data_IF_372568726935
#
_entry.id   IF_372568726935
#
_cell.length_a   1.000
_cell.length_b   1.000
_cell.length_c   1.000
_cell.angle_alpha   90.00
_cell.angle_beta   90.00
_cell.angle_gamma   90.00
#
_symmetry.space_group_name_H-M   'P 1'
#
loop_
_entity.id
_entity.type
_entity.pdbx_description
1 polymer ?
#
# COMPACT_ATOMS: atom_id res chain seq x y z
N UNK A 1 -3.23 5.76 -8.11
CA UNK A 1 -2.74 4.39 -7.29
C UNK A 1 -3.52 3.01 -8.23
N UNK A 2 -4.85 3.26 -8.67
CA UNK A 2 -5.49 2.08 -9.20
C UNK A 2 -4.84 1.64 -10.24
N UNK A 3 -4.28 2.36 -11.30
CA UNK A 3 -3.05 2.26 -12.25
C UNK A 3 -2.24 1.08 -12.20
N UNK A 4 -2.00 1.12 -11.12
CA UNK A 4 -0.87 0.10 -10.67
C UNK A 4 -2.04 -1.18 -10.12
N UNK A 5 -2.88 -1.07 -9.94
CA UNK A 5 -3.97 -2.17 -9.15
C UNK A 5 -4.30 -2.61 -10.76
N UNK A 6 -4.62 -1.77 -11.79
CA UNK A 6 -4.89 -2.35 -13.07
C UNK A 6 -3.73 -3.68 -13.29
N UNK A 7 -2.43 -2.44 -13.55
CA UNK A 7 -1.04 -3.68 -14.20
C UNK A 7 -0.86 -4.76 -13.44
N UNK A 8 -0.84 -4.69 -11.80
CA UNK A 8 -0.39 -6.00 -11.07
C UNK A 8 -1.86 -6.75 -11.20
N UNK A 9 -2.76 -6.34 -11.57
CA UNK A 9 -3.79 -7.41 -12.14
C UNK A 9 -3.59 -8.29 -13.28
N UNK A 10 -3.64 -7.39 -14.43
CA UNK A 10 -2.94 -7.85 -15.79
C UNK A 10 -1.63 -9.23 -15.48
N UNK A 11 -0.47 -8.53 -14.55
CA UNK A 11 0.54 -9.39 -14.67
C UNK A 11 0.34 -10.88 -13.74
N UNK A 12 -0.10 -10.98 -12.53
CA UNK A 12 -0.78 -11.95 -11.69
C UNK A 12 -2.00 -12.51 -11.56
N UNK A 13 -3.61 -11.86 -12.15
CA UNK A 13 -4.76 -12.12 -11.96
C UNK A 13 -5.07 -12.24 -13.34
N UNK A 14 -4.76 -12.38 -14.75
CA UNK A 14 -5.28 -12.16 -15.58
C UNK A 14 -6.81 -12.71 -16.28
N UNK A 15 -7.09 -13.88 -15.54
CA UNK A 15 -8.76 -14.18 -15.46
C UNK A 15 -9.42 -13.29 -14.63
N UNK A 16 -8.97 -11.98 -14.04
CA UNK A 16 -10.16 -11.15 -13.61
C UNK A 16 -9.98 -9.69 -14.50
N UNK A 17 -11.23 -9.71 -14.80
CA UNK A 17 -11.44 -8.69 -15.84
C UNK A 17 -12.05 -7.53 -15.75
N UNK A 18 -12.40 -8.00 -14.11
CA UNK A 18 -14.19 -6.97 -13.60
C UNK A 18 -13.74 -6.70 -11.93
N UNK A 19 -14.06 -5.77 -11.59
CA UNK A 19 -14.28 -5.26 -10.06
C UNK A 19 -14.86 -5.81 -9.11
N UNK A 20 -15.86 -6.42 -9.81
CA UNK A 20 -16.95 -7.60 -9.14
C UNK A 20 -16.06 -8.58 -8.78
N UNK A 21 -15.87 -9.50 -9.94
CA UNK A 21 -14.48 -10.40 -9.95
C UNK A 21 -13.78 -10.68 -8.58
N UNK A 22 -13.76 -9.73 -7.71
CA UNK A 22 -12.61 -9.68 -6.62
C UNK A 22 -13.21 -10.33 -5.11
N UNK A 23 -12.32 -11.38 -4.98
CA UNK A 23 -12.87 -12.19 -3.90
C UNK A 23 -11.79 -11.66 -2.57
N UNK A 24 -12.40 -12.01 -1.06
CA UNK A 24 -11.06 -11.68 -0.47
C UNK A 24 -9.87 -12.09 -0.61
N UNK A 25 -9.67 -13.70 -1.20
CA UNK A 25 -8.41 -13.98 -1.73
C UNK A 25 -7.49 -13.19 -2.87
N UNK A 26 -7.97 -12.26 -3.74
CA UNK A 26 -7.72 -11.52 -4.54
C UNK A 26 -7.11 -10.48 -3.59
N UNK A 27 -8.08 -9.60 -2.91
CA UNK A 27 -7.45 -9.03 -1.71
C UNK A 27 -6.27 -9.35 -0.70
N UNK A 28 -6.20 -10.59 -0.27
CA UNK A 28 -5.23 -10.88 0.37
C UNK A 28 -3.70 -11.05 -0.36
N UNK A 29 -4.06 -10.88 -1.71
CA UNK A 29 -2.97 -11.41 -3.08
C UNK A 29 -2.29 -10.16 -3.01
N UNK A 30 -3.44 -9.19 -3.02
CA UNK A 30 -3.26 -7.91 -3.48
C UNK A 30 -1.94 -7.03 -1.98
N UNK A 31 -2.63 -7.34 -0.87
CA UNK A 31 -1.88 -7.19 0.47
C UNK A 31 -0.31 -7.51 0.49
N UNK A 32 -0.65 -8.78 0.02
CA UNK A 32 0.96 -9.23 0.17
C UNK A 32 1.95 -9.23 -1.38
N UNK A 33 1.09 -8.83 -2.57
CA UNK A 33 1.88 -7.93 -3.07
C UNK A 33 2.63 -6.78 -2.96
N UNK A 34 1.59 -5.70 -2.28
CA UNK A 34 2.20 -4.10 -1.56
C UNK A 34 2.66 -4.38 -0.76
N UNK A 35 3.42 -5.57 0.18
CA UNK A 35 4.15 -5.73 1.19
C UNK A 35 5.44 -6.01 0.89
N UNK A 36 5.47 -6.95 -0.58
CA UNK A 36 6.77 -7.13 -1.21
C UNK A 36 7.30 -5.95 -2.22
N UNK A 37 6.57 -4.96 -2.33
CA UNK A 37 6.65 -4.05 -3.91
C UNK A 37 7.61 -3.31 -3.44
N UNK A 38 8.73 -3.06 -4.64
CA UNK A 38 9.84 -2.08 -4.71
C UNK A 38 9.47 -0.84 -5.04
N UNK A 39 10.22 0.07 -5.01
CA UNK A 39 9.82 1.48 -5.40
C UNK A 39 10.13 1.32 -7.56
N UNK A 40 8.93 1.29 -8.16
CA UNK A 40 9.15 1.20 -9.59
C UNK A 40 7.93 0.40 -9.98
N UNK A 41 8.02 -0.57 -9.35
CA UNK A 41 6.94 -1.62 -9.51
C UNK A 41 5.02 -1.32 -9.52
N UNK A 42 4.72 -1.54 -11.17
CA UNK A 42 3.75 -1.49 -11.53
C UNK A 42 3.25 -0.12 -12.07
N UNK A 43 4.64 0.25 -12.02
CA UNK A 43 4.32 1.74 -12.61
C UNK A 43 4.95 2.06 -13.59
N UNK A 44 3.93 2.73 -14.61
CA UNK A 44 4.28 3.49 -16.06
C UNK A 44 5.45 4.10 -16.41
N UNK A 45 5.66 5.23 -15.32
CA UNK A 45 6.73 6.47 -15.45
C UNK A 45 7.73 6.20 -14.40
N UNK A 46 8.98 5.90 -14.57
CA UNK A 46 9.92 5.10 -13.93
C UNK A 46 10.99 6.11 -13.65
N UNK A 47 11.19 7.05 -14.81
CA UNK A 47 12.35 8.07 -14.81
C UNK A 47 12.86 8.89 -14.06
N UNK A 48 12.17 9.82 -13.11
CA UNK A 48 12.06 10.33 -11.99
C UNK A 48 12.95 9.18 -10.40
N UNK A 49 12.30 8.54 -10.41
CA UNK A 49 12.91 7.29 -9.48
C UNK A 49 14.01 6.66 -9.68
N UNK A 50 14.09 6.11 -11.12
CA UNK A 50 15.73 6.11 -11.81
C UNK A 50 16.96 6.95 -11.25
N UNK A 51 16.11 8.27 -11.92
CA UNK A 51 17.07 9.62 -11.02
C UNK A 51 17.79 9.60 -9.93
N UNK A 52 16.40 9.44 -8.95
CA UNK A 52 17.41 10.06 -7.56
C UNK A 52 17.28 8.57 -6.53
N UNK A 53 17.86 7.48 -8.01
CA UNK A 53 18.46 6.21 -7.29
C UNK A 53 17.55 5.05 -6.37
N UNK A 54 15.91 5.40 -6.44
CA UNK A 54 15.47 5.01 -5.58
C UNK A 54 14.97 3.67 -6.32
N UNK A 55 14.86 3.36 -7.50
CA UNK A 55 13.82 2.11 -8.66
C UNK A 55 14.65 0.37 -7.49
N UNK A 56 13.69 0.28 -7.70
CA UNK A 56 14.19 -1.33 -6.76
C UNK A 56 14.72 -1.56 -5.59
N UNK A 57 14.30 -0.24 -5.16
CA UNK A 57 14.73 -0.42 -3.18
C UNK A 57 13.35 -0.63 -2.63
N UNK A 58 13.57 -1.24 -1.52
CA UNK A 58 12.32 -1.65 -0.70
C UNK A 58 11.17 -0.39 -0.23
N UNK A 59 10.15 -0.64 -0.14
CA UNK A 59 9.39 0.83 -0.06
C UNK A 59 9.40 0.67 1.75
N UNK A 60 9.19 2.04 2.32
CA UNK A 60 9.07 2.40 3.35
C UNK A 60 7.82 2.13 4.06
N UNK A 61 8.08 1.13 5.13
CA UNK A 61 6.43 0.94 6.01
C UNK A 61 5.44 2.07 5.81
N UNK A 62 5.80 3.36 6.39
CA UNK A 62 4.93 4.77 6.32
C UNK A 62 4.27 4.55 4.87
N UNK A 63 4.36 4.51 3.73
CA UNK A 63 4.38 4.03 2.82
C UNK A 63 3.06 3.27 2.26
N UNK A 64 3.32 1.96 2.90
CA UNK A 64 2.29 1.14 2.57
C UNK A 64 0.75 1.01 2.61
N UNK A 65 0.33 1.93 3.88
CA UNK A 65 -0.67 1.97 3.91
C UNK A 65 -1.57 3.03 3.12
N UNK A 66 -0.76 3.79 2.25
CA UNK A 66 -1.85 4.53 0.97
C UNK A 66 -1.89 3.72 -0.10
N UNK A 67 -1.17 2.61 -0.53
CA UNK A 67 -1.52 1.47 -0.91
C UNK A 67 -3.03 0.91 -0.92
N UNK A 68 -3.40 0.73 0.23
CA UNK A 68 -4.40 0.19 0.55
C UNK A 68 -5.27 0.92 0.84
N UNK A 69 -5.31 1.95 1.16
CA UNK A 69 -6.30 3.24 1.71
C UNK A 69 -7.06 3.49 0.11
N UNK A 70 -6.67 3.51 -1.10
CA UNK A 70 -7.19 3.62 -2.24
C UNK A 70 -8.12 2.73 -2.79
N UNK A 71 -7.91 0.98 -2.57
CA UNK A 71 -8.45 0.17 -2.88
C UNK A 71 -9.68 0.05 -2.23
N UNK A 72 -9.67 0.22 -0.91
CA UNK A 72 -10.67 0.19 -0.03
C UNK A 72 -11.42 1.17 0.04
N UNK A 73 -11.41 2.60 -0.45
CA UNK A 73 -12.38 3.34 -0.76
C UNK A 73 -12.93 2.94 -2.35
N UNK A 74 -12.10 2.73 -3.68
CA UNK A 74 -12.79 2.48 -4.54
C UNK A 74 -13.26 1.13 -4.33
N UNK A 75 -13.33 0.38 -3.57
CA UNK A 75 -14.46 -0.93 -3.25
C UNK A 75 -15.76 -0.52 -2.23
N UNK A 76 -15.39 0.10 -1.71
CA UNK A 76 -16.78 0.63 -0.50
C UNK A 76 -17.30 1.68 -1.77
N UNK A 77 -16.88 2.75 -2.37
CA UNK A 77 -18.05 3.03 -3.34
C UNK A 77 -18.83 2.57 -4.32
N UNK A 78 -18.26 1.26 -5.22
CA UNK A 78 -18.77 0.30 -5.75
C UNK A 78 -19.94 -0.23 -5.04
N UNK A 79 -19.63 -0.91 -3.81
CA UNK A 79 -20.65 -1.58 -3.00
C UNK A 79 -21.42 -0.69 -2.32
N UNK A 80 -21.67 1.10 -2.10
CA UNK A 80 -22.21 1.72 -1.81
C UNK A 80 -23.40 2.07 -3.58
N UNK A 81 -22.82 1.98 -4.17
CA UNK A 81 -24.18 2.00 -5.58
C UNK A 81 -24.49 1.17 -6.13
N UNK A 82 -24.01 0.07 -5.59
CA UNK A 82 -23.95 -1.53 -5.80
C UNK A 82 -23.80 -1.96 -7.21
N UNK A 83 -22.72 -1.53 -7.84
CA UNK A 83 -22.19 -1.58 -8.77
C UNK A 83 -21.98 -3.33 -9.29
N UNK A 84 -21.40 -3.78 -8.01
CA UNK A 84 -20.61 -4.63 -8.17
C UNK A 84 -21.37 -5.87 -6.37
N UNK A 85 -21.95 -7.01 -6.42
CA UNK A 85 -21.99 -8.08 -5.54
C UNK A 85 -21.32 -7.74 -4.18
N UNK A 86 -21.60 -7.54 -3.03
CA UNK A 86 -20.87 -7.42 -1.61
C UNK A 86 -20.13 -8.86 -1.22
N UNK A 87 -19.36 -9.20 -2.02
CA UNK A 87 -18.28 -10.72 -1.45
C UNK A 87 -17.68 -10.11 -0.50
N UNK A 88 -16.68 -8.93 0.39
CA UNK A 88 -16.09 -9.00 1.16
C UNK A 88 -16.23 -7.50 2.02
N UNK A 89 -16.43 -7.45 3.11
CA UNK A 89 -15.60 -6.63 3.27
C UNK A 89 -14.78 -5.65 3.49
N UNK A 90 -14.67 -4.34 2.55
CA UNK A 90 -13.24 -3.87 2.06
C UNK A 90 -12.94 -3.34 3.54
N UNK A 91 -12.96 -2.79 4.44
CA UNK A 91 -11.95 -2.12 5.42
C UNK A 91 -11.13 -3.53 6.11
N UNK A 92 -12.14 -4.23 6.25
CA UNK A 92 -11.21 -5.75 6.60
C UNK A 92 -10.39 -6.60 5.48
N UNK A 93 -10.85 -6.33 4.22
CA UNK A 93 -9.88 -7.85 3.58
C UNK A 93 -8.63 -6.54 2.98
N UNK A 94 -8.88 -5.69 3.37
CA UNK A 94 -7.51 -5.09 2.83
C UNK A 94 -6.67 -4.11 3.63
N UNK A 95 -6.94 -4.69 4.95
CA UNK A 95 -6.50 -3.71 6.08
C UNK A 95 -4.65 -4.19 5.94
N UNK A 96 -4.07 -2.81 7.07
CA UNK A 96 -2.33 -2.82 6.52
C UNK A 96 -2.27 -4.02 7.41
N UNK A 97 -1.22 -4.95 7.27
CA UNK A 97 -0.32 -5.83 8.17
C UNK A 97 -0.32 -5.14 9.24
N UNK A 98 -0.36 -6.15 10.27
CA UNK A 98 -0.04 -5.99 11.94
C UNK A 98 1.53 -5.64 11.88
N UNK A 99 2.21 -6.20 11.00
CA UNK A 99 3.87 -6.38 10.77
C UNK A 99 4.47 -5.46 10.80
N UNK A 100 3.46 -4.29 9.48
CA UNK A 100 4.06 -3.05 8.67
C UNK A 100 3.24 -2.23 9.78
N UNK A 101 1.94 -2.43 10.35
CA UNK A 101 2.03 -1.45 11.66
C UNK A 101 2.78 -1.12 12.89
N UNK A 102 3.52 -2.51 13.34
CA UNK A 102 4.70 -2.34 14.07
C UNK A 102 5.98 -1.95 14.03
N UNK A 103 5.96 -1.68 12.50
CA UNK A 103 7.22 -1.04 12.05
C UNK A 103 6.94 0.69 12.03
N UNK A 104 5.53 1.10 11.63
CA UNK A 104 5.76 2.45 11.56
C UNK A 104 5.62 2.70 13.03
N UNK A 105 5.39 2.11 13.67
CA UNK A 105 5.27 2.65 15.26
C UNK A 105 6.88 2.70 15.80
N UNK A 106 7.42 1.95 15.40
CA UNK A 106 8.55 1.73 15.84
C UNK A 106 9.52 2.82 15.17
N UNK A 107 9.17 3.35 13.93
CA UNK A 107 9.66 4.41 13.12
C UNK A 107 9.56 5.62 13.43
N UNK A 108 8.16 5.67 14.20
CA UNK A 108 8.06 7.61 14.57
C UNK A 108 8.28 6.97 16.24
N UNK A 109 8.58 5.50 17.27
CA UNK A 109 8.95 6.28 18.46
C UNK A 109 10.64 6.52 18.65
N UNK A 110 11.35 6.09 17.33
CA UNK A 110 13.00 6.72 17.09
C UNK A 110 12.57 7.88 16.70
N UNK A 111 12.31 8.49 15.78
CA UNK A 111 12.05 10.10 15.64
C UNK A 111 11.69 11.21 16.56
N UNK A 112 10.89 10.27 17.41
CA UNK A 112 10.61 11.33 18.70
C UNK A 112 11.93 11.19 19.67
N UNK A 113 12.77 9.75 19.58
CA UNK A 113 13.82 9.99 20.76
C UNK A 113 15.14 11.10 20.10
N UNK A 114 15.80 10.84 19.00
CA UNK A 114 16.31 11.74 18.44
C UNK A 114 15.76 13.83 18.05
N UNK A 115 14.62 13.65 19.03
CA UNK A 115 14.21 15.21 19.07
C UNK A 115 14.31 15.59 20.95
N UNK A 116 15.41 15.06 21.13
CA UNK A 116 15.58 15.09 22.78
C UNK A 116 16.29 16.92 22.61
N UNK A 117 16.01 17.87 23.88
CA UNK A 117 16.37 18.87 23.98
C UNK A 117 17.85 19.19 23.98
N UNK A 118 18.91 19.65 23.03
CA UNK A 118 20.35 20.07 23.15
C UNK A 118 20.59 20.79 24.33
N UNK A 119 20.82 19.67 25.26
CA UNK A 119 21.85 20.64 26.48
C UNK A 119 22.47 21.68 26.16
N UNK A 120 22.14 22.89 26.78
CA UNK A 120 22.93 23.98 26.96
C UNK A 120 24.19 23.64 27.79
N UNK A 121 25.57 23.23 26.76
CA UNK A 121 26.74 23.64 27.72
C UNK A 121 27.46 25.30 28.25
N UNK A 122 27.46 25.17 29.60
CA UNK A 122 27.79 26.48 30.26
C UNK A 122 29.02 26.58 29.73
N UNK A 123 29.56 27.82 29.35
CA UNK A 123 30.99 28.85 29.70
C UNK A 123 31.21 28.43 30.61
#
# INVERSE_FOLDING_TARGET
MLAKIGRWMVAEHPDIAEPGQWTRQTCASWVAAVDRMTVGDFSQWTHSMRSQGRLGKPRTAQSTPGYLKVPRAFFRDLHEWEWIPRRFDPAHALRTPRSVRALMARTRGRSLMTSGPSCCVPA
#
